data_IF_884755961165
#
_entry.id   IF_884755961165
#
_cell.length_a   1.000
_cell.length_b   1.000
_cell.length_c   1.000
_cell.angle_alpha   90.00
_cell.angle_beta   90.00
_cell.angle_gamma   90.00
#
_symmetry.space_group_name_H-M   'P 1'
#
loop_
_entity.id
_entity.type
_entity.pdbx_description
1 polymer ?
#
# COMPACT_ATOMS: atom_id res chain seq x y z
N UNK A 1 -38.69 20.22 -6.28
CA UNK A 1 -37.40 19.57 -5.41
C UNK A 1 -36.61 19.24 -6.57
N UNK A 2 -35.29 20.52 -6.52
CA UNK A 2 -34.48 20.38 -7.42
C UNK A 2 -33.25 19.45 -7.31
N UNK A 3 -32.80 18.71 -8.66
CA UNK A 3 -31.57 18.00 -8.03
C UNK A 3 -30.32 18.51 -9.00
N UNK A 4 -29.92 19.76 -8.07
CA UNK A 4 -29.03 20.46 -8.19
C UNK A 4 -27.58 20.14 -8.51
N UNK A 5 -27.44 18.47 -8.37
CA UNK A 5 -25.69 18.18 -8.16
C UNK A 5 -25.77 17.63 -9.81
N UNK A 6 -26.32 17.12 -10.19
CA UNK A 6 -26.43 16.26 -11.66
C UNK A 6 -25.47 16.81 -12.58
N UNK A 7 -24.97 17.97 -12.65
CA UNK A 7 -24.25 18.48 -13.59
C UNK A 7 -22.76 18.55 -12.66
N UNK A 8 -22.83 18.46 -11.13
CA UNK A 8 -21.11 18.31 -11.26
C UNK A 8 -20.90 17.03 -11.14
N UNK A 9 -21.85 15.68 -10.67
CA UNK A 9 -21.76 14.31 -11.02
C UNK A 9 -20.89 14.30 -12.80
N UNK A 10 -21.76 15.21 -13.07
CA UNK A 10 -21.53 14.88 -14.98
C UNK A 10 -20.03 15.27 -15.15
N UNK A 11 -19.68 16.21 -15.11
CA UNK A 11 -18.42 16.81 -14.94
C UNK A 11 -17.14 16.23 -14.42
N UNK A 12 -17.55 15.49 -13.11
CA UNK A 12 -16.68 14.30 -12.34
C UNK A 12 -16.26 13.71 -13.43
N UNK A 13 -17.48 12.88 -13.61
CA UNK A 13 -17.67 11.29 -14.63
C UNK A 13 -17.10 11.72 -16.17
N UNK A 14 -16.62 12.66 -17.05
CA UNK A 14 -16.25 12.87 -17.91
C UNK A 14 -14.95 13.29 -17.35
N UNK A 15 -14.31 13.86 -16.37
CA UNK A 15 -12.75 14.24 -15.92
C UNK A 15 -12.33 12.36 -15.43
N UNK A 16 -12.84 11.73 -14.83
CA UNK A 16 -12.47 10.07 -14.98
C UNK A 16 -12.21 9.36 -16.21
N UNK A 17 -13.28 9.44 -17.00
CA UNK A 17 -13.08 9.33 -18.23
C UNK A 17 -12.02 9.20 -19.19
N UNK A 18 -11.98 11.22 -19.25
CA UNK A 18 -10.64 11.58 -19.66
C UNK A 18 -8.74 11.05 -19.52
N UNK A 19 -9.25 10.78 -18.27
CA UNK A 19 -8.13 10.35 -17.07
C UNK A 19 -8.00 8.82 -17.70
N UNK A 20 -8.57 8.03 -18.29
CA UNK A 20 -8.69 6.47 -18.57
C UNK A 20 -9.14 5.56 -17.12
N UNK A 21 -9.77 6.54 -16.21
CA UNK A 21 -10.33 5.92 -14.64
C UNK A 21 -11.68 5.72 -15.41
N UNK A 22 -11.62 4.58 -16.21
CA UNK A 22 -12.85 3.77 -15.97
C UNK A 22 -13.06 3.12 -14.60
N UNK A 23 -14.35 3.76 -14.09
CA UNK A 23 -15.01 3.30 -12.61
C UNK A 23 -14.61 1.75 -12.62
N UNK A 24 -13.34 1.70 -11.98
CA UNK A 24 -12.97 0.04 -12.22
C UNK A 24 -13.67 -0.20 -11.05
N UNK A 25 -14.45 -1.04 -10.84
CA UNK A 25 -15.02 -2.39 -10.40
C UNK A 25 -13.47 -3.18 -10.08
N UNK A 26 -13.11 -2.54 -8.97
CA UNK A 26 -11.55 -2.89 -8.87
C UNK A 26 -12.14 -3.95 -7.35
N UNK A 27 -12.85 -4.80 -8.00
CA UNK A 27 -12.50 -6.37 -7.94
C UNK A 27 -10.96 -5.81 -7.37
N UNK A 28 -10.59 -5.52 -5.59
CA UNK A 28 -9.41 -5.72 -5.29
C UNK A 28 -8.74 -7.62 -5.56
N UNK A 29 -7.56 -7.22 -6.47
CA UNK A 29 -7.58 -8.51 -6.76
C UNK A 29 -7.14 -9.64 -5.02
N UNK A 30 -8.04 -10.40 -4.65
CA UNK A 30 -7.83 -10.79 -3.67
C UNK A 30 -6.16 -10.85 -3.58
N UNK A 31 -5.43 -10.41 -3.32
CA UNK A 31 -3.90 -10.59 -2.74
C UNK A 31 -3.72 -11.94 -1.99
N UNK A 32 -3.33 -12.68 -3.22
CA UNK A 32 -2.53 -13.74 -2.60
C UNK A 32 -1.88 -13.51 -2.04
N UNK A 33 -2.15 -14.14 -1.20
CA UNK A 33 -0.99 -13.78 0.79
C UNK A 33 0.51 -14.05 0.04
N UNK A 34 1.10 -13.63 0.15
CA UNK A 34 2.56 -13.83 -0.18
C UNK A 34 3.82 -13.86 1.26
N UNK A 35 4.83 -13.96 1.81
CA UNK A 35 5.59 -13.38 2.58
C UNK A 35 6.28 -12.21 2.64
N UNK A 36 6.77 -11.91 1.03
CA UNK A 36 7.06 -11.20 0.15
C UNK A 36 6.60 -10.27 0.31
N UNK A 37 5.20 -9.73 -0.29
CA UNK A 37 4.11 -9.13 -0.05
C UNK A 37 3.68 -8.16 1.59
N UNK A 38 3.41 -9.22 2.17
CA UNK A 38 3.65 -9.05 3.75
C UNK A 38 4.52 -8.16 4.38
N UNK A 39 6.22 -8.50 4.01
CA UNK A 39 7.22 -7.77 4.42
C UNK A 39 7.14 -6.27 3.71
N UNK A 40 6.54 -6.23 2.40
CA UNK A 40 6.80 -4.84 1.74
C UNK A 40 5.54 -3.75 2.45
N UNK A 41 4.32 -4.58 2.86
CA UNK A 41 3.73 -3.73 3.21
C UNK A 41 3.66 -3.36 4.73
N UNK A 42 4.17 -4.23 5.55
CA UNK A 42 4.94 -3.64 6.77
C UNK A 42 5.92 -2.64 6.49
N UNK A 43 7.20 -2.76 5.96
CA UNK A 43 7.96 -1.77 5.81
C UNK A 43 7.46 -0.50 5.06
N UNK A 44 6.43 -0.46 3.91
CA UNK A 44 5.89 0.95 3.57
C UNK A 44 5.22 1.23 5.22
N UNK A 45 4.89 0.53 5.66
CA UNK A 45 3.54 1.36 7.17
C UNK A 45 4.58 1.95 7.94
N UNK A 46 5.85 1.26 8.06
CA UNK A 46 6.96 2.09 8.78
C UNK A 46 7.58 3.05 8.22
N UNK A 47 7.47 3.17 6.89
CA UNK A 47 8.51 4.72 6.38
C UNK A 47 7.10 5.94 5.93
N UNK A 48 5.89 5.31 6.17
CA UNK A 48 4.75 6.37 5.89
C UNK A 48 4.13 6.72 7.04
N UNK A 49 4.77 6.06 8.22
CA UNK A 49 3.86 6.19 9.49
C UNK A 49 4.85 6.69 10.38
N UNK A 50 6.27 6.91 9.80
CA UNK A 50 7.01 7.14 10.92
C UNK A 50 7.57 5.97 11.99
N UNK A 51 7.14 4.66 11.98
CA UNK A 51 7.07 3.68 13.38
C UNK A 51 8.67 2.73 13.49
N UNK A 52 8.75 3.07 14.29
CA UNK A 52 10.22 1.75 14.44
C UNK A 52 9.67 0.48 14.17
N UNK A 53 11.03 -0.19 13.55
CA UNK A 53 10.69 -1.47 12.75
C UNK A 53 10.31 -2.66 14.06
N UNK A 54 10.60 -2.17 15.39
CA UNK A 54 9.95 -3.29 16.35
C UNK A 54 8.59 -3.20 16.28
N UNK A 55 7.94 -2.30 16.03
CA UNK A 55 6.30 -2.64 16.03
C UNK A 55 6.08 -3.51 15.24
N UNK A 56 6.80 -4.93 15.05
CA UNK A 56 6.13 -6.13 14.46
C UNK A 56 6.46 -6.98 15.86
N UNK A 57 6.87 -6.46 16.58
CA UNK A 57 7.10 -7.48 17.88
C UNK A 57 5.92 -6.91 18.89
N UNK A 58 5.38 -5.80 18.89
CA UNK A 58 4.05 -5.23 19.25
C UNK A 58 2.78 -6.54 19.50
N UNK A 59 2.48 -6.34 20.85
CA UNK A 59 1.26 -7.32 20.82
C UNK A 59 0.24 -7.56 20.27
N UNK A 60 -0.43 -6.47 20.35
CA UNK A 60 -1.68 -5.88 19.39
C UNK A 60 -1.74 -6.44 17.84
N UNK A 61 0.10 -5.92 17.38
CA UNK A 61 0.11 -6.07 16.03
C UNK A 61 0.16 -7.46 15.90
N UNK A 62 0.68 -8.47 16.62
CA UNK A 62 0.56 -9.99 16.87
C UNK A 62 -0.67 -10.81 17.09
N UNK A 63 -1.55 -9.83 17.69
CA UNK A 63 -2.91 -10.33 17.44
C UNK A 63 -3.64 -10.03 16.66
N UNK A 64 -3.39 -9.05 15.75
CA UNK A 64 -4.25 -8.34 14.56
C UNK A 64 -3.76 -9.37 13.65
N UNK A 65 -2.95 -10.08 12.73
CA UNK A 65 -2.12 -10.86 12.49
C UNK A 65 -2.77 -12.25 12.84
N UNK A 66 -2.57 -12.92 14.21
CA UNK A 66 -3.07 -13.63 14.19
C UNK A 66 -4.98 -14.21 14.12
N UNK A 67 -5.45 -12.77 14.22
CA UNK A 67 -6.98 -12.75 14.07
C UNK A 67 -7.46 -13.27 12.39
N UNK A 68 -6.40 -11.92 11.73
CA UNK A 68 -6.37 -12.13 10.00
C UNK A 68 -6.07 -13.69 9.55
N UNK A 69 -5.26 -14.09 9.92
CA UNK A 69 -4.62 -15.14 9.35
C UNK A 69 -3.78 -15.85 10.48
N UNK A 70 -4.22 -16.85 11.44
CA UNK A 70 -3.56 -17.83 12.02
C UNK A 70 -2.67 -18.42 11.37
N UNK A 71 -1.25 -18.52 12.38
CA UNK A 71 -0.21 -19.35 11.96
C UNK A 71 0.64 -18.39 10.88
N UNK A 72 0.18 -17.12 10.71
CA UNK A 72 1.34 -16.17 9.62
C UNK A 72 2.80 -15.79 10.50
N UNK A 73 3.64 -16.04 9.84
CA UNK A 73 5.41 -15.85 10.37
C UNK A 73 5.24 -14.64 10.24
N UNK A 74 5.65 -13.56 11.42
CA UNK A 74 6.04 -12.12 11.51
C UNK A 74 7.33 -11.96 11.48
N UNK A 75 7.78 -11.32 10.49
CA UNK A 75 9.54 -11.23 10.13
C UNK A 75 10.17 -10.23 11.35
N UNK A 76 11.22 -10.38 11.19
CA UNK A 76 12.04 -9.86 12.29
C UNK A 76 12.11 -8.04 12.28
N UNK A 77 12.24 -7.13 13.31
CA UNK A 77 12.57 -6.08 12.46
C UNK A 77 13.71 -5.82 11.63
N UNK A 78 15.01 -6.49 11.61
CA UNK A 78 15.95 -6.60 11.20
C UNK A 78 16.11 -6.62 9.60
N UNK A 79 14.56 -7.66 9.61
CA UNK A 79 13.84 -8.68 8.00
C UNK A 79 13.49 -7.15 7.49
N UNK A 80 12.63 -6.09 8.35
CA UNK A 80 12.05 -5.07 7.65
C UNK A 80 13.09 -4.13 7.39
N UNK A 81 13.91 -3.35 8.30
CA UNK A 81 14.79 -2.80 7.98
C UNK A 81 15.17 -3.24 6.74
N UNK A 82 15.92 -4.28 6.56
CA UNK A 82 16.59 -4.60 5.25
C UNK A 82 15.52 -4.29 4.26
N UNK A 83 14.37 -5.12 4.30
CA UNK A 83 13.45 -4.60 3.06
C UNK A 83 13.22 -3.21 2.80
N UNK A 84 13.30 -2.31 3.51
CA UNK A 84 13.17 -1.02 3.38
C UNK A 84 14.00 -0.70 2.55
N UNK A 85 15.84 -0.95 3.22
CA UNK A 85 16.54 -0.47 2.82
C UNK A 85 16.64 -0.82 0.73
N UNK A 86 16.24 -2.09 0.66
CA UNK A 86 16.31 -2.93 -0.76
C UNK A 86 15.05 -1.84 -1.10
N UNK A 87 14.34 -1.59 -0.95
CA UNK A 87 13.00 -0.79 -1.58
C UNK A 87 13.49 0.66 -2.17
N UNK A 88 14.08 1.01 -1.38
CA UNK A 88 14.56 2.73 -1.11
C UNK A 88 15.71 2.54 -2.44
N UNK A 89 16.28 1.76 -2.27
CA UNK A 89 18.14 1.11 -2.95
C UNK A 89 17.58 1.09 -4.79
N UNK A 90 16.42 0.17 -4.86
CA UNK A 90 15.66 -0.18 -5.75
C UNK A 90 14.78 1.09 -6.78
N UNK A 91 13.78 1.63 -5.78
CA UNK A 91 12.68 3.28 -5.83
C UNK A 91 13.97 4.26 -5.99
N UNK A 92 15.36 4.24 -5.98
CA UNK A 92 16.14 5.33 -6.14
C UNK A 92 17.05 5.35 -7.59
N UNK A 93 16.77 4.23 -8.15
CA UNK A 93 17.34 3.62 -9.16
C UNK A 93 16.41 4.17 -10.68
N UNK A 94 14.85 3.84 -10.18
CA UNK A 94 13.51 4.19 -11.11
C UNK A 94 13.46 5.91 -11.22
N UNK A 95 13.50 6.37 -9.92
CA UNK A 95 13.55 7.98 -9.79
C UNK A 95 14.50 8.27 -10.44
N UNK A 96 15.72 8.21 -10.20
CA UNK A 96 16.86 8.75 -10.71
C UNK A 96 16.71 8.63 -12.42
N UNK A 97 16.18 7.55 -13.12
CA UNK A 97 16.00 7.56 -14.39
C UNK A 97 15.17 8.48 -14.91
N UNK A 98 13.99 8.82 -14.22
CA UNK A 98 12.92 9.65 -14.20
C UNK A 98 13.27 10.74 -14.56
N UNK A 99 14.46 11.40 -14.03
CA UNK A 99 15.20 12.86 -12.86
C UNK A 99 16.31 12.85 -14.53
N UNK A 100 16.39 11.96 -15.26
CA UNK A 100 17.48 12.11 -16.17
C UNK A 100 17.31 12.50 -17.83
N UNK A 101 16.34 13.28 -17.69
CA UNK A 101 15.61 13.19 -18.42
C UNK A 101 15.55 15.08 -18.77
#
# INVERSE_FOLDING_TARGET
>A
SGNGTTNLLKTAQACDTAHGITASTSSTPTSIYSPAAHRAIIAMRTATSHRPFNSVNDKYYRMEVELLRPGTIIPSASTVSRGLNLLYVELWKSVKSYFAV
#
